data_IF_992533052426
#
_entry.id   IF_992533052426
#
_cell.length_a   1.000
_cell.length_b   1.000
_cell.length_c   1.000
_cell.angle_alpha   90.00
_cell.angle_beta   90.00
_cell.angle_gamma   90.00
#
_symmetry.space_group_name_H-M   'P 1'
#
loop_
_entity.id
_entity.type
_entity.pdbx_description
1 polymer ?
#
# COMPACT_ATOMS: atom_id res chain seq x y z
N UNK A 1 -12.48 0.51 -15.06
CA UNK A 1 -11.18 0.08 -15.96
C UNK A 1 -9.96 1.41 -15.58
N UNK A 2 -8.69 1.60 -15.78
CA UNK A 2 -8.42 2.44 -15.77
C UNK A 2 -7.32 3.11 -17.30
N UNK A 3 -7.97 4.33 -17.59
CA UNK A 3 -7.83 4.73 -18.63
C UNK A 3 -6.76 6.50 -18.63
N UNK A 4 -6.20 6.01 -18.63
CA UNK A 4 -4.75 7.16 -19.16
C UNK A 4 -4.13 7.54 -20.48
N UNK A 5 -5.36 8.27 -20.74
CA UNK A 5 -5.20 9.12 -22.51
C UNK A 5 -3.37 10.39 -22.35
N UNK A 6 -2.75 10.16 -23.18
CA UNK A 6 -1.36 10.67 -24.01
C UNK A 6 -2.12 12.45 -23.76
N UNK A 7 -0.79 13.01 -23.13
CA UNK A 7 -1.21 14.48 -23.28
C UNK A 7 -0.29 15.69 -24.62
N UNK A 8 -0.88 16.37 -25.48
CA UNK A 8 0.00 17.28 -26.15
C UNK A 8 1.40 17.94 -25.42
N UNK A 9 2.40 17.13 -26.17
CA UNK A 9 3.64 17.62 -25.56
C UNK A 9 4.12 16.17 -24.44
N UNK A 10 3.85 15.01 -24.32
CA UNK A 10 3.96 14.03 -23.38
C UNK A 10 4.80 13.11 -23.89
N UNK A 11 6.01 13.15 -23.34
CA UNK A 11 6.94 11.67 -23.80
C UNK A 11 6.33 10.28 -23.15
N UNK A 12 6.57 9.08 -24.29
CA UNK A 12 6.31 8.03 -23.83
C UNK A 12 6.48 7.66 -22.62
N UNK A 13 7.66 7.81 -22.24
CA UNK A 13 8.00 7.30 -20.51
C UNK A 13 6.95 7.77 -19.60
N UNK A 14 6.94 9.22 -19.70
CA UNK A 14 5.96 10.12 -18.97
C UNK A 14 4.65 9.45 -18.58
N UNK A 15 4.16 9.21 -19.44
CA UNK A 15 2.78 8.21 -19.67
C UNK A 15 2.71 7.06 -19.37
N UNK A 16 3.79 6.56 -19.30
CA UNK A 16 3.88 5.39 -18.77
C UNK A 16 3.63 5.01 -17.62
N UNK A 17 4.50 6.19 -17.00
CA UNK A 17 4.85 6.48 -15.23
C UNK A 17 4.01 7.20 -14.69
N UNK A 18 2.79 7.49 -15.64
CA UNK A 18 1.51 7.88 -14.77
C UNK A 18 0.36 6.71 -14.91
N UNK A 19 0.17 6.07 -15.93
CA UNK A 19 -0.14 4.61 -15.87
C UNK A 19 0.28 3.79 -14.62
N UNK A 20 1.11 3.68 -14.57
CA UNK A 20 2.00 2.65 -13.35
C UNK A 20 1.46 3.39 -12.12
N UNK A 21 1.63 4.59 -11.97
CA UNK A 21 1.19 5.35 -10.84
C UNK A 21 -0.31 5.25 -10.45
N UNK A 22 -1.09 5.49 -11.53
CA UNK A 22 -2.67 5.23 -11.54
C UNK A 22 -3.45 3.54 -11.21
N UNK A 23 -2.19 2.61 -11.86
CA UNK A 23 -2.81 1.17 -11.79
C UNK A 23 -2.29 0.82 -10.42
N UNK A 24 -1.13 1.43 -10.00
CA UNK A 24 -1.05 1.13 -8.17
C UNK A 24 -1.93 1.55 -7.19
N UNK A 25 -2.19 2.98 -7.52
CA UNK A 25 -3.52 3.62 -6.71
C UNK A 25 -4.42 3.30 -6.83
N UNK A 26 -4.91 2.56 -7.54
CA UNK A 26 -6.27 1.84 -8.46
C UNK A 26 -6.44 0.20 -7.18
N UNK A 27 -5.35 -0.14 -6.86
CA UNK A 27 -5.10 -1.47 -6.23
C UNK A 27 -5.50 -2.31 -6.94
N UNK A 28 -5.56 -2.36 -8.76
CA UNK A 28 -5.95 -3.31 -9.19
C UNK A 28 -5.30 -4.55 -9.33
N UNK A 29 -3.95 -4.42 -9.03
CA UNK A 29 -2.45 -5.24 -9.27
C UNK A 29 -2.84 -5.72 -7.46
N UNK A 30 -3.07 -5.46 -6.75
CA UNK A 30 -3.68 -6.35 -5.24
C UNK A 30 -4.36 -6.95 -5.52
N UNK A 31 -6.11 -6.61 -5.78
CA UNK A 31 -7.17 -7.24 -6.21
C UNK A 31 -6.91 -8.45 -7.01
N UNK A 32 -6.30 -8.28 -8.39
CA UNK A 32 -5.92 -9.63 -8.85
C UNK A 32 -4.77 -10.65 -8.38
N UNK A 33 -4.19 -9.69 -7.62
CA UNK A 33 -2.94 -11.24 -6.65
C UNK A 33 -4.57 -12.16 -6.04
N UNK A 34 -4.89 -11.03 -5.09
CA UNK A 34 -5.76 -11.44 -3.59
C UNK A 34 -6.83 -12.66 -5.02
N UNK A 35 -7.15 -12.68 -5.38
CA UNK A 35 -8.55 -13.78 -6.47
C UNK A 35 -7.68 -14.66 -6.74
N UNK A 36 -6.26 -14.16 -7.41
CA UNK A 36 -5.53 -15.60 -8.45
C UNK A 36 -5.92 -16.93 -7.52
N UNK A 37 -6.07 -17.00 -6.06
CA UNK A 37 -6.09 -18.59 -5.59
C UNK A 37 -7.32 -17.86 -4.06
N UNK A 38 -8.43 -19.55 -4.26
CA UNK A 38 -9.24 -19.43 -3.15
C UNK A 38 -8.43 -19.11 -1.59
N UNK A 39 -8.54 -18.30 -0.70
CA UNK A 39 -8.38 -18.16 0.21
C UNK A 39 -9.30 -18.80 1.40
N UNK A 40 -9.11 -19.51 1.79
CA UNK A 40 -10.09 -20.19 3.49
C UNK A 40 -10.69 -19.05 4.48
N UNK A 41 -11.30 -19.16 4.93
CA UNK A 41 -11.79 -18.34 5.62
C UNK A 41 -11.02 -18.29 7.26
N UNK A 42 -10.65 -17.17 7.54
CA UNK A 42 -9.37 -17.11 8.90
C UNK A 42 -10.20 -17.75 9.96
N UNK A 43 -9.53 -18.59 10.85
CA UNK A 43 -10.30 -19.26 12.23
C UNK A 43 -10.16 -17.93 13.33
N UNK A 44 -10.51 -18.40 14.29
CA UNK A 44 -10.81 -17.55 15.46
C UNK A 44 -9.13 -16.87 16.07
N UNK A 45 -8.45 -18.42 15.91
CA UNK A 45 -7.34 -18.15 16.22
C UNK A 45 -6.38 -17.36 15.24
N UNK A 46 -6.29 -17.53 14.41
CA UNK A 46 -5.65 -16.97 13.15
C UNK A 46 -5.98 -15.42 13.44
N UNK A 47 -6.98 -14.85 13.24
CA UNK A 47 -8.20 -13.28 13.56
C UNK A 47 -6.80 -12.95 14.72
N UNK A 48 -6.75 -13.29 16.23
CA UNK A 48 -6.92 -13.33 16.98
C UNK A 48 -4.91 -13.04 16.70
N UNK A 49 -4.00 -13.83 16.55
CA UNK A 49 -2.67 -13.55 16.08
C UNK A 49 -2.07 -12.40 15.04
N UNK A 50 -3.31 -12.39 14.41
CA UNK A 50 -2.97 -11.17 13.35
C UNK A 50 -3.37 -9.90 13.80
N UNK A 51 -4.22 -9.74 14.84
CA UNK A 51 -4.67 -8.59 15.81
C UNK A 51 -3.70 -8.34 16.57
N UNK A 52 -2.66 -9.08 17.42
CA UNK A 52 -1.54 -8.96 18.51
C UNK A 52 -0.39 -8.90 17.69
N UNK A 53 -0.06 -9.16 16.80
CA UNK A 53 0.89 -9.18 15.60
C UNK A 53 0.67 -6.94 14.62
N UNK A 54 -0.34 -6.95 14.93
CA UNK A 54 -0.57 -5.56 14.77
C UNK A 54 -0.39 -4.48 15.84
N UNK A 55 -0.82 -4.99 17.21
CA UNK A 55 -0.42 -4.08 18.21
C UNK A 55 1.16 -4.21 18.54
N UNK A 56 2.14 -5.58 18.45
CA UNK A 56 3.41 -5.44 18.97
C UNK A 56 3.68 -4.87 18.23
N UNK A 57 3.83 -4.64 16.53
CA UNK A 57 4.16 -3.94 15.45
C UNK A 57 4.01 -2.31 15.93
N UNK A 58 2.91 -1.99 16.57
CA UNK A 58 3.01 -0.84 16.63
C UNK A 58 3.68 -0.43 17.96
N UNK A 59 3.58 -0.98 19.07
CA UNK A 59 5.04 -0.47 20.10
C UNK A 59 5.77 -0.75 20.24
N UNK A 60 6.54 -1.51 18.95
CA UNK A 60 7.83 -1.82 18.33
C UNK A 60 8.20 -0.46 17.24
N UNK A 61 6.90 0.14 16.92
CA UNK A 61 6.94 1.75 15.73
C UNK A 61 7.51 2.72 16.80
N UNK A 62 6.78 2.67 18.07
CA UNK A 62 6.30 3.90 18.89
C UNK A 62 7.79 4.15 19.98
N UNK A 63 8.50 2.68 20.21
CA UNK A 63 9.70 2.90 20.85
C UNK A 63 10.76 2.91 20.10
N UNK A 64 10.69 2.74 18.36
CA UNK A 64 11.88 3.20 17.81
C UNK A 64 11.83 4.67 17.40
N UNK A 65 10.20 5.13 17.66
CA UNK A 65 10.17 6.60 17.13
C UNK A 65 10.77 7.34 18.51
N UNK A 66 10.82 6.91 19.64
CA UNK A 66 11.02 7.95 21.01
C UNK A 66 12.29 7.44 21.50
N UNK A 67 12.96 6.27 20.69
CA UNK A 67 14.11 6.57 21.14
C UNK A 67 15.14 7.02 19.89
N UNK A 68 14.45 7.84 18.89
CA UNK A 68 15.58 8.41 17.87
C UNK A 68 15.90 7.35 16.77
N UNK A 69 15.70 6.14 16.88
CA UNK A 69 16.42 5.10 15.53
C UNK A 69 15.61 5.61 14.32
N UNK A 70 14.30 5.39 14.25
CA UNK A 70 13.42 5.88 13.67
C UNK A 70 13.27 7.57 13.09
N UNK A 71 13.93 7.82 11.92
CA UNK A 71 13.85 9.81 11.11
C UNK A 71 11.77 9.55 11.48
N UNK A 72 11.78 10.58 12.61
CA UNK A 72 9.88 11.28 11.80
C UNK A 72 9.82 11.82 11.07
N UNK A 73 9.80 11.49 9.95
CA UNK A 73 9.55 11.77 8.28
C UNK A 73 7.97 12.14 8.39
N UNK A 74 7.48 13.29 8.24
CA UNK A 74 5.71 13.05 8.71
C UNK A 74 5.80 11.39 7.13
N UNK A 75 4.42 11.16 7.91
CA UNK A 75 4.11 9.82 7.32
C UNK A 75 3.59 10.67 5.81
N UNK A 76 4.63 10.58 4.87
CA UNK A 76 4.30 11.48 3.32
C UNK A 76 2.93 10.82 2.98
N UNK A 77 1.61 11.79 3.48
CA UNK A 77 0.38 11.66 3.37
C UNK A 77 -0.05 11.79 2.21
N UNK A 78 -0.22 10.82 1.60
CA UNK A 78 -0.30 10.01 -0.28
C UNK A 78 -1.80 11.03 0.01
N UNK A 79 -1.76 12.12 -0.53
CA UNK A 79 -2.60 13.27 -0.94
C UNK A 79 -3.42 12.32 -2.07
N UNK A 80 -4.74 11.67 -1.49
CA UNK A 80 -5.80 11.01 -1.36
C UNK A 80 -5.87 12.06 -2.94
N UNK A 81 -5.93 12.66 -3.95
CA UNK A 81 -6.13 12.85 -5.07
C UNK A 81 -7.27 12.53 -5.89
#
# INVERSE_FOLDING_TARGET
MIEVKRKKNESFDSLLRRFSRRFQSSGKQIESKRRRFREPEASKNKRRESALRRVTKGEQYDYLLKTGQLKEEPRRRYRRR
#
